data_IF_833018191611
#
_entry.id   IF_833018191611
#
_cell.length_a   1.000
_cell.length_b   1.000
_cell.length_c   1.000
_cell.angle_alpha   90.00
_cell.angle_beta   90.00
_cell.angle_gamma   90.00
#
_symmetry.space_group_name_H-M   'P 1'
#
loop_
_entity.id
_entity.type
_entity.pdbx_description
1 polymer ?
#
# COMPACT_ATOMS: atom_id res chain seq x y z
N UNK A 1 17.58 -4.05 14.72
CA UNK A 1 16.52 -3.89 16.02
C UNK A 1 16.60 -5.29 17.00
N UNK A 2 16.76 -6.84 16.27
CA UNK A 2 17.60 -7.99 17.35
C UNK A 2 18.67 -7.29 18.19
N UNK A 3 19.81 -7.08 17.55
CA UNK A 3 21.08 -6.36 18.15
C UNK A 3 21.07 -5.60 19.38
N UNK A 4 19.59 -4.75 19.16
CA UNK A 4 19.61 -3.72 20.28
C UNK A 4 18.58 -3.99 21.37
N UNK A 5 18.31 -5.36 21.24
CA UNK A 5 17.49 -5.91 22.36
C UNK A 5 15.86 -5.30 22.29
N UNK A 6 15.43 -5.08 20.76
CA UNK A 6 14.07 -5.03 21.29
C UNK A 6 13.48 -6.59 20.73
N UNK A 7 12.73 -7.08 21.48
CA UNK A 7 11.71 -7.89 21.54
C UNK A 7 11.44 -8.72 19.96
N UNK A 8 11.48 -10.06 19.97
CA UNK A 8 11.41 -10.63 18.62
C UNK A 8 9.78 -10.41 17.79
N UNK A 9 8.95 -10.74 18.80
CA UNK A 9 7.42 -10.21 18.89
C UNK A 9 7.20 -8.50 18.58
N UNK A 10 8.00 -7.68 18.90
CA UNK A 10 7.65 -6.07 18.76
C UNK A 10 8.57 -6.14 17.19
N UNK A 11 9.42 -6.95 17.08
CA UNK A 11 9.66 -6.60 15.52
C UNK A 11 9.05 -7.40 14.51
N UNK A 12 8.29 -8.14 15.01
CA UNK A 12 7.00 -9.00 14.11
C UNK A 12 6.00 -8.18 13.60
N UNK A 13 5.36 -7.81 14.88
CA UNK A 13 4.24 -6.64 14.81
C UNK A 13 4.73 -5.21 13.55
N UNK A 14 6.09 -5.25 14.24
CA UNK A 14 6.07 -3.72 13.10
C UNK A 14 6.08 -4.19 12.13
N UNK A 15 7.03 -6.04 11.74
CA UNK A 15 6.90 -6.19 10.29
C UNK A 15 5.69 -6.02 9.20
N UNK A 16 4.42 -6.42 10.30
CA UNK A 16 3.20 -6.87 9.74
C UNK A 16 2.24 -5.42 9.24
N UNK A 17 2.29 -4.33 10.19
CA UNK A 17 2.06 -3.49 10.40
C UNK A 17 1.91 -2.01 9.55
N UNK A 18 3.66 -2.11 9.50
CA UNK A 18 4.29 -1.04 8.97
C UNK A 18 3.69 -0.62 7.35
N UNK A 19 3.94 -2.10 6.68
CA UNK A 19 3.24 -1.87 5.19
C UNK A 19 2.01 -1.39 4.65
N UNK A 20 0.95 -1.86 5.70
CA UNK A 20 -0.38 -1.86 5.72
C UNK A 20 -1.38 -0.42 6.78
N UNK A 21 -0.45 0.15 7.54
CA UNK A 21 -1.03 0.97 8.44
C UNK A 21 -0.08 2.76 7.84
N UNK A 22 0.71 2.91 6.75
CA UNK A 22 1.70 3.69 6.93
C UNK A 22 0.55 4.79 6.08
N UNK A 23 1.26 6.35 5.97
CA UNK A 23 0.50 7.21 5.86
C UNK A 23 -0.25 6.91 4.39
N UNK A 24 0.46 6.29 3.50
CA UNK A 24 0.09 6.45 2.16
C UNK A 24 -1.30 5.42 1.78
N UNK A 25 -0.90 4.55 2.17
CA UNK A 25 -2.05 3.63 1.99
C UNK A 25 -3.28 4.12 2.97
N UNK A 26 -3.32 5.16 3.89
CA UNK A 26 -4.41 5.08 4.81
C UNK A 26 -4.95 6.46 3.80
N UNK A 27 -4.17 7.11 3.10
CA UNK A 27 -4.38 8.44 2.11
C UNK A 27 -5.44 7.80 0.83
N UNK A 28 -4.43 7.07 0.40
CA UNK A 28 -5.13 6.00 -0.94
C UNK A 28 -6.31 5.26 -0.18
N UNK A 29 -6.60 4.66 0.06
CA UNK A 29 -7.94 4.23 1.42
C UNK A 29 -9.01 4.47 1.42
N UNK A 30 -8.82 6.05 1.99
CA UNK A 30 -9.93 6.86 1.87
C UNK A 30 -10.43 7.51 0.59
N UNK A 31 -9.73 7.39 -0.94
CA UNK A 31 -10.22 7.34 -1.94
C UNK A 31 -10.70 6.45 -2.32
N UNK A 32 -11.01 5.36 -2.11
CA UNK A 32 -11.67 3.89 -2.14
C UNK A 32 -12.53 3.58 -2.10
N UNK A 33 -12.54 3.56 -0.44
CA UNK A 33 -13.30 3.11 0.48
C UNK A 33 -14.09 4.20 1.44
N UNK A 34 -15.43 3.46 2.02
CA UNK A 34 -15.53 4.45 3.09
C UNK A 34 -14.72 4.43 4.19
N UNK A 35 -14.79 5.48 5.30
CA UNK A 35 -13.74 5.94 6.23
C UNK A 35 -14.47 4.89 7.30
N UNK A 36 -15.80 4.75 7.46
CA UNK A 36 -15.71 3.35 8.70
C UNK A 36 -15.18 2.28 8.46
N UNK A 37 -15.25 1.75 7.20
CA UNK A 37 -14.72 0.61 6.89
C UNK A 37 -13.04 0.57 6.73
N UNK A 38 -12.60 1.72 6.47
CA UNK A 38 -10.87 2.03 6.69
C UNK A 38 -10.60 1.97 8.42
N UNK A 39 -11.07 2.34 8.74
CA UNK A 39 -11.07 2.35 10.16
C UNK A 39 -11.04 0.78 11.02
N UNK A 40 -12.13 0.32 10.66
CA UNK A 40 -12.09 -1.08 11.17
C UNK A 40 -11.38 -2.18 10.74
N UNK A 41 -10.83 -1.84 8.99
CA UNK A 41 -9.47 -2.69 9.00
C UNK A 41 -8.41 -2.03 9.51
N UNK A 42 -8.03 -0.54 9.82
CA UNK A 42 -6.62 -0.45 10.70
C UNK A 42 -6.91 -0.77 12.09
N UNK A 43 -8.23 -0.99 12.41
CA UNK A 43 -7.97 -1.28 14.23
C UNK A 43 -7.91 -2.77 13.97
N UNK A 44 -8.24 -3.58 12.91
CA UNK A 44 -8.62 -4.61 13.07
C UNK A 44 -6.90 -5.37 12.93
N UNK A 45 -6.37 -4.34 12.42
CA UNK A 45 -4.85 -4.39 11.63
C UNK A 45 -3.73 -4.69 12.96
N UNK A 46 -3.88 -3.58 13.79
CA UNK A 46 -3.46 -2.92 14.51
C UNK A 46 -3.60 -4.50 15.64
N UNK A 47 -5.03 -4.50 15.73
CA UNK A 47 -5.23 -5.79 16.84
C UNK A 47 -4.63 -7.08 16.68
N UNK A 48 -5.07 -7.72 15.85
CA UNK A 48 -3.70 -8.68 14.85
C UNK A 48 -2.49 -8.69 15.20
N UNK A 49 -2.08 -7.69 14.90
CA UNK A 49 -0.67 -7.00 14.95
C UNK A 49 0.45 -7.77 16.46
N UNK A 50 0.04 -6.55 16.90
CA UNK A 50 0.17 -6.76 18.64
C UNK A 50 -0.62 -8.05 18.85
N UNK A 51 -1.52 -8.28 18.73
CA UNK A 51 -1.88 -9.52 19.57
C UNK A 51 -0.77 -10.86 19.05
N UNK A 52 -0.53 -11.17 17.53
CA UNK A 52 0.60 -11.80 17.36
C UNK A 52 1.68 -11.58 17.94
N UNK A 53 2.41 -10.48 18.11
CA UNK A 53 3.81 -10.00 18.69
C UNK A 53 3.26 -10.11 20.43
N UNK A 54 2.49 -10.05 20.95
CA UNK A 54 2.61 -10.53 22.30
C UNK A 54 2.12 -11.44 22.74
N UNK A 55 1.79 -12.78 21.38
CA UNK A 55 1.86 -14.33 21.98
C UNK A 55 3.15 -14.99 21.64
N UNK A 56 3.70 -13.73 20.52
CA UNK A 56 5.18 -14.18 20.11
C UNK A 56 6.16 -14.09 21.04
N UNK A 57 6.05 -13.13 21.69
CA UNK A 57 7.05 -12.80 23.22
C UNK A 57 6.76 -13.63 24.15
N UNK A 58 5.70 -14.06 24.61
CA UNK A 58 5.12 -15.08 25.66
C UNK A 58 5.65 -16.80 25.42
N UNK A 59 5.71 -17.05 23.78
CA UNK A 59 5.97 -18.24 23.74
C UNK A 59 7.14 -19.05 22.92
N UNK A 60 7.98 -17.32 22.05
CA UNK A 60 9.38 -17.69 21.66
C UNK A 60 10.46 -16.96 22.08
N UNK A 61 9.95 -15.74 22.88
CA UNK A 61 11.01 -14.39 23.00
C UNK A 61 12.19 -15.13 24.02
N UNK A 62 11.74 -16.30 24.84
CA UNK A 62 12.82 -16.91 26.08
C UNK A 62 13.62 -17.34 25.54
N UNK A 63 13.66 -17.67 24.40
CA UNK A 63 14.79 -18.63 23.78
C UNK A 63 15.52 -18.15 22.82
N UNK A 64 15.01 -16.85 22.30
CA UNK A 64 15.57 -16.87 20.71
C UNK A 64 16.21 -14.77 20.99
N UNK A 65 15.44 -14.19 21.81
CA UNK A 65 15.75 -12.75 21.76
C UNK A 65 17.52 -12.75 22.21
N UNK A 66 18.37 -11.59 22.10
CA UNK A 66 19.72 -11.61 22.02
C UNK A 66 19.76 -11.28 23.72
N UNK A 67 20.83 -12.29 24.63
CA UNK A 67 20.65 -11.68 25.70
C UNK A 67 20.94 -10.60 25.83
N UNK A 68 20.62 -9.60 27.18
CA UNK A 68 20.94 -8.97 27.43
C UNK A 68 22.78 -8.06 27.42
N UNK A 69 22.97 -9.28 28.34
CA UNK A 69 24.87 -9.01 27.99
C UNK A 69 25.58 -8.78 26.84
N UNK A 70 25.00 -9.04 25.64
CA UNK A 70 25.61 -8.87 24.16
C UNK A 70 24.40 -7.83 22.95
N UNK A 71 24.18 -6.96 23.97
CA UNK A 71 23.30 -6.14 23.59
C UNK A 71 24.59 -4.97 22.59
N UNK A 72 24.46 -4.92 21.51
CA UNK A 72 24.93 -3.40 20.70
C UNK A 72 24.80 -2.11 20.99
N UNK A 73 25.26 -1.61 21.34
CA UNK A 73 25.22 0.09 21.72
C UNK A 73 24.95 1.17 20.35
N UNK A 74 24.25 1.60 20.02
CA UNK A 74 24.17 2.54 18.89
C UNK A 74 25.54 3.18 18.88
N UNK A 75 26.44 3.99 17.62
CA UNK A 75 27.23 4.97 17.78
C UNK A 75 26.80 5.97 18.69
N UNK A 76 27.48 6.71 19.32
CA UNK A 76 26.73 8.14 19.78
C UNK A 76 27.24 9.14 18.63
N UNK A 77 28.19 9.35 17.63
CA UNK A 77 28.75 10.37 16.59
C UNK A 77 27.30 9.94 15.53
N UNK A 78 26.63 10.87 15.22
CA UNK A 78 25.77 10.60 13.67
C UNK A 78 26.41 10.35 12.65
N UNK A 79 28.09 10.70 12.64
CA UNK A 79 28.38 10.07 11.30
C UNK A 79 28.90 8.52 11.20
N UNK A 80 28.84 8.37 12.21
CA UNK A 80 29.05 6.60 12.47
C UNK A 80 27.69 5.40 12.64
N UNK A 81 26.68 6.54 13.02
CA UNK A 81 25.65 5.95 12.95
C UNK A 81 25.18 5.79 11.54
N UNK A 82 25.34 7.12 10.81
CA UNK A 82 25.02 6.80 9.29
C UNK A 82 26.37 5.60 8.38
N UNK A 83 26.84 5.53 8.51
CA UNK A 83 28.13 4.28 8.40
C UNK A 83 27.74 2.97 8.83
N UNK A 84 27.30 2.55 10.01
CA UNK A 84 27.02 1.73 10.65
C UNK A 84 25.34 1.42 9.45
N UNK A 85 24.38 2.12 9.46
CA UNK A 85 23.36 1.94 8.53
C UNK A 85 23.55 1.47 7.11
N UNK A 86 24.42 2.22 6.55
CA UNK A 86 24.89 2.13 4.78
C UNK A 86 25.43 1.02 4.78
N UNK A 87 26.41 0.41 5.83
CA UNK A 87 27.40 -0.70 5.63
C UNK A 87 26.71 -1.87 6.04
N UNK A 88 25.39 -1.55 7.03
CA UNK A 88 24.47 -3.00 7.53
C UNK A 88 23.28 -3.12 6.59
N UNK A 89 23.28 -2.32 5.66
CA UNK A 89 22.21 -2.11 4.59
C UNK A 89 22.36 -2.51 3.07
N UNK A 90 23.75 -1.98 3.16
CA UNK A 90 24.62 -2.76 1.24
C UNK A 90 24.82 -3.97 1.69
N UNK A 91 25.84 -4.78 2.79
CA UNK A 91 25.71 -5.98 3.04
C UNK A 91 24.77 -6.88 3.09
N UNK A 92 23.67 -6.48 3.97
CA UNK A 92 22.21 -6.83 3.80
C UNK A 92 21.90 -7.14 2.50
N UNK A 93 21.73 -6.00 1.77
CA UNK A 93 20.76 -6.37 0.87
C UNK A 93 21.76 -7.25 -0.19
N UNK A 94 23.07 -7.33 -0.38
CA UNK A 94 23.72 -8.53 -1.28
C UNK A 94 23.73 -9.76 -0.60
N UNK A 95 23.22 -9.57 0.81
CA UNK A 95 23.43 -10.70 1.75
C UNK A 95 22.09 -12.03 1.66
N UNK A 96 21.87 -12.36 2.89
CA UNK A 96 20.53 -13.23 2.98
C UNK A 96 19.04 -12.65 2.42
N UNK A 97 19.28 -11.09 2.75
CA UNK A 97 17.99 -10.73 2.17
C UNK A 97 17.87 -10.68 0.66
N UNK A 98 18.68 -10.72 0.21
CA UNK A 98 18.40 -10.73 -1.64
C UNK A 98 17.85 -12.31 -1.83
N UNK A 99 18.20 -13.32 -0.78
CA UNK A 99 17.32 -14.12 -1.14
C UNK A 99 16.04 -14.37 -0.87
N UNK A 100 15.80 -13.48 0.16
CA UNK A 100 14.21 -13.62 0.45
C UNK A 100 13.92 -12.88 -0.61
N UNK A 101 13.93 -11.50 -0.89
CA UNK A 101 13.47 -10.63 -2.09
C UNK A 101 13.16 -11.95 -3.47
N UNK A 102 14.21 -12.19 -3.83
CA UNK A 102 14.17 -13.43 -4.72
C UNK A 102 13.08 -14.29 -4.53
N UNK A 103 13.24 -15.13 -3.43
CA UNK A 103 12.05 -15.82 -3.20
C UNK A 103 11.03 -15.63 -3.27
N UNK A 104 10.33 -14.31 -2.77
CA UNK A 104 9.22 -13.68 -2.86
C UNK A 104 9.07 -13.06 -4.43
N UNK A 105 9.62 -12.77 -5.12
CA UNK A 105 9.31 -12.39 -6.15
C UNK A 105 9.60 -13.68 -7.52
N UNK A 106 10.28 -14.51 -7.25
CA UNK A 106 9.61 -16.32 -7.27
C UNK A 106 8.49 -16.72 -7.39
N UNK A 107 7.96 -16.50 -6.13
CA UNK A 107 6.50 -17.02 -5.53
C UNK A 107 5.78 -16.25 -6.12
N UNK A 108 5.63 -14.95 -6.42
CA UNK A 108 4.49 -13.62 -7.22
C UNK A 108 4.80 -14.68 -9.11
N UNK A 109 5.68 -14.59 -9.11
CA UNK A 109 5.77 -15.51 -10.60
C UNK A 109 5.67 -16.90 -10.96
N UNK A 110 5.49 -17.68 -9.99
CA UNK A 110 4.93 -18.61 -9.95
C UNK A 110 3.37 -18.94 -9.81
N UNK A 111 2.88 -18.04 -9.04
CA UNK A 111 1.53 -17.98 -8.66
C UNK A 111 1.01 -17.60 -10.35
N UNK A 112 1.57 -16.29 -10.66
CA UNK A 112 0.97 -16.01 -11.70
C UNK A 112 0.74 -16.88 -12.87
N UNK A 113 1.96 -17.59 -12.85
CA UNK A 113 2.29 -18.93 -14.21
C UNK A 113 0.90 -19.72 -13.92
N UNK A 114 1.01 -20.59 -13.00
CA UNK A 114 0.34 -21.37 -12.59
C UNK A 114 -1.32 -21.47 -12.00
N UNK A 115 -1.88 -20.53 -11.96
CA UNK A 115 -3.10 -19.88 -11.48
C UNK A 115 -3.85 -19.30 -12.91
N UNK A 116 -4.73 -20.05 -13.27
CA UNK A 116 -5.59 -20.22 -14.14
C UNK A 116 -6.49 -18.36 -14.00
N UNK A 117 -6.85 -17.66 -15.35
CA UNK A 117 -7.30 -16.91 -15.34
C UNK A 117 -8.67 -16.98 -14.80
N UNK A 118 -9.40 -15.80 -14.23
CA UNK A 118 -10.52 -15.79 -13.63
C UNK A 118 -11.16 -16.56 -12.10
N UNK A 119 -9.94 -17.39 -11.79
CA UNK A 119 -10.22 -18.28 -10.90
C UNK A 119 -10.79 -17.84 -9.10
N UNK A 120 -9.88 -16.43 -8.82
CA UNK A 120 -10.23 -15.76 -8.11
C UNK A 120 -11.43 -14.84 -8.05
N UNK A 121 -11.62 -14.45 -9.06
CA UNK A 121 -12.99 -13.75 -9.24
C UNK A 121 -13.90 -14.75 -9.13
N UNK A 122 -14.27 -16.12 -9.44
CA UNK A 122 -15.50 -16.73 -9.04
C UNK A 122 -15.47 -17.26 -7.36
N UNK A 123 -14.13 -17.44 -7.36
CA UNK A 123 -14.01 -17.90 -5.68
C UNK A 123 -14.38 -17.15 -4.47
N UNK A 124 -14.11 -15.70 -4.77
CA UNK A 124 -14.30 -15.03 -3.48
C UNK A 124 -15.43 -14.18 -3.45
N UNK A 125 -16.04 -14.79 -3.89
CA UNK A 125 -17.83 -14.45 -3.64
C UNK A 125 -18.15 -13.83 -2.40
N UNK A 126 -18.68 -13.26 -1.75
CA UNK A 126 -19.26 -12.89 -0.56
C UNK A 126 -20.11 -14.18 0.29
N UNK A 127 -20.34 -14.85 -0.65
CA UNK A 127 -21.25 -16.26 -0.13
C UNK A 127 -20.68 -17.49 0.09
N UNK A 128 -19.54 -17.25 -0.39
CA UNK A 128 -18.35 -18.44 0.11
C UNK A 128 -17.79 -17.99 1.36
N UNK A 129 -18.69 -18.94 2.54
CA UNK A 129 -17.44 -18.80 3.76
C UNK A 129 -16.16 -19.23 3.65
N UNK A 130 -15.79 -19.58 2.53
CA UNK A 130 -14.04 -20.51 2.92
C UNK A 130 -13.17 -19.58 1.57
N UNK A 131 -14.09 -17.91 1.30
CA UNK A 131 -12.99 -16.93 0.63
C UNK A 131 -11.89 -16.47 1.49
N UNK A 132 -12.43 -15.81 2.59
CA UNK A 132 -11.05 -15.38 3.70
C UNK A 132 -10.05 -16.85 3.59
N UNK A 133 -10.38 -18.03 3.99
CA UNK A 133 -9.50 -19.35 3.92
C UNK A 133 -8.57 -19.43 2.37
N UNK A 134 -9.37 -19.48 1.05
CA UNK A 134 -8.68 -19.18 -0.36
C UNK A 134 -7.87 -18.11 -0.21
N UNK A 135 -7.95 -17.21 0.01
CA UNK A 135 -7.46 -16.10 -0.10
C UNK A 135 -5.74 -15.94 0.56
N UNK A 136 -6.45 -15.94 2.15
CA UNK A 136 -5.27 -16.27 2.62
C UNK A 136 -3.91 -17.35 2.24
N UNK A 137 -4.43 -18.53 1.52
CA UNK A 137 -3.46 -19.39 0.85
C UNK A 137 -2.89 -18.64 -0.18
N UNK A 138 -3.72 -18.03 -1.10
CA UNK A 138 -3.10 -17.22 -2.27
C UNK A 138 -2.66 -16.10 -1.70
N UNK A 139 -2.44 -15.56 -0.64
CA UNK A 139 -2.43 -14.36 -0.59
C UNK A 139 -0.63 -14.35 0.03
N UNK A 140 0.05 -15.47 0.54
CA UNK A 140 1.15 -16.08 0.96
C UNK A 140 2.17 -15.58 0.00
N UNK A 141 1.92 -16.33 -1.20
CA UNK A 141 2.86 -16.10 -2.64
C UNK A 141 2.77 -14.87 -3.31
N UNK A 142 1.40 -14.13 -2.64
CA UNK A 142 1.39 -12.78 -3.44
C UNK A 142 2.41 -11.32 -2.27
N UNK A 143 2.92 -11.42 -3.32
CA UNK A 143 3.79 -9.54 -3.22
C UNK A 143 2.81 -8.83 -3.57
N UNK A 144 2.63 -7.97 -2.78
CA UNK A 144 1.94 -6.44 -3.77
C UNK A 144 1.75 -5.39 -2.96
N UNK A 145 2.11 -4.27 -3.34
CA UNK A 145 2.68 -3.13 -2.94
C UNK A 145 1.25 -2.46 -1.83
N UNK A 146 1.62 -1.94 -0.90
CA UNK A 146 0.31 -1.41 -0.11
C UNK A 146 -0.72 -0.83 -0.46
N UNK A 147 -0.20 0.11 -1.29
CA UNK A 147 -1.09 1.38 -2.55
C UNK A 147 -2.00 0.17 -3.58
N UNK A 148 -0.91 -0.86 -3.93
CA UNK A 148 -2.13 -1.58 -4.94
C UNK A 148 -3.11 -2.63 -4.25
N UNK A 149 -2.37 -3.22 -3.11
CA UNK A 149 -3.60 -3.83 -2.23
C UNK A 149 -4.72 -2.98 -2.25
N UNK A 150 -4.81 -1.54 -1.72
CA UNK A 150 -5.64 -0.89 -1.22
C UNK A 150 -6.59 -0.34 -2.70
N UNK A 151 -5.92 -0.23 -3.60
CA UNK A 151 -6.94 -0.32 -4.72
C UNK A 151 -7.51 -1.21 -5.21
N UNK A 152 -6.81 -2.90 -4.69
CA UNK A 152 -7.75 -3.73 -5.17
C UNK A 152 -9.04 -4.06 -4.02
N UNK A 153 -8.74 -3.36 -3.11
CA UNK A 153 -9.77 -3.68 -1.89
C UNK A 153 -10.93 -2.43 -2.03
N UNK A 154 -10.29 -1.51 -2.61
CA UNK A 154 -11.29 -0.67 -3.60
C UNK A 154 -12.87 -1.42 -4.15
N UNK A 155 -12.26 -2.20 -4.78
CA UNK A 155 -12.86 -2.87 -5.99
C UNK A 155 -13.58 -3.44 -5.20
N UNK A 156 -13.08 -4.71 -4.47
CA UNK A 156 -13.55 -5.86 -3.50
C UNK A 156 -14.73 -5.94 -2.81
N UNK A 157 -14.55 -3.95 -1.63
CA UNK A 157 -15.68 -3.27 -1.67
C UNK A 157 -16.53 -2.88 -2.17
N UNK A 158 -16.68 -2.43 -3.26
CA UNK A 158 -17.30 -1.83 -4.14
C UNK A 158 -18.22 -2.80 -5.30
N UNK A 159 -17.50 -4.05 -5.38
CA UNK A 159 -17.85 -5.21 -6.59
C UNK A 159 -18.64 -6.38 -5.90
N UNK A 160 -18.67 -6.25 -4.21
CA UNK A 160 -19.22 -7.21 -2.96
C UNK A 160 -19.02 -8.33 -3.11
N UNK A 161 -17.49 -8.08 -2.80
CA UNK A 161 -16.90 -8.96 -2.65
C UNK A 161 -16.60 -9.30 -1.36
N UNK A 162 -16.48 -10.59 -0.84
CA UNK A 162 -15.91 -11.07 1.02
C UNK A 162 -15.21 -9.94 1.34
N UNK A 163 -15.55 -9.35 2.28
CA UNK A 163 -14.39 -8.45 3.10
C UNK A 163 -13.25 -9.52 4.01
N UNK A 164 -13.50 -10.40 4.44
CA UNK A 164 -12.50 -10.84 5.19
C UNK A 164 -11.59 -11.76 3.71
N UNK A 165 -12.08 -12.26 2.71
CA UNK A 165 -11.00 -12.19 1.74
C UNK A 165 -9.79 -10.93 1.11
N UNK A 166 -10.82 -9.79 1.38
CA UNK A 166 -9.78 -8.70 1.56
C UNK A 166 -8.84 -8.75 2.11
N UNK A 167 -9.52 -8.56 3.76
CA UNK A 167 -8.54 -8.84 4.78
C UNK A 167 -7.64 -9.41 4.91
N UNK A 168 -7.38 -10.77 4.63
CA UNK A 168 -6.75 -11.86 4.50
C UNK A 168 -5.92 -11.57 3.12
N UNK A 169 -6.19 -11.05 2.05
CA UNK A 169 -5.20 -10.15 0.99
C UNK A 169 -4.26 -9.18 1.69
N UNK A 170 -4.89 -7.97 2.42
CA UNK A 170 -4.18 -7.10 3.01
C UNK A 170 -3.05 -7.42 4.24
N UNK A 171 -3.27 -8.26 5.09
CA UNK A 171 -2.47 -8.62 6.21
C UNK A 171 -1.46 -9.91 5.47
N UNK A 172 -1.69 -10.42 4.86
CA UNK A 172 -0.39 -11.57 4.00
C UNK A 172 -0.12 -10.92 3.15
N UNK A 173 -0.76 -10.65 1.96
CA UNK A 173 -0.37 -9.81 1.03
C UNK A 173 0.74 -8.70 0.60
N UNK A 174 0.22 -7.49 1.66
CA UNK A 174 0.87 -6.68 1.97
C UNK A 174 1.97 -6.83 3.27
N UNK A 175 1.37 -7.58 4.04
CA UNK A 175 2.24 -7.42 5.60
C UNK A 175 2.51 -9.06 5.74
N UNK A 176 2.92 -9.72 4.60
CA UNK A 176 3.55 -11.00 4.92
C UNK A 176 3.77 -12.46 4.06
N UNK A 177 5.20 -12.05 3.32
CA UNK A 177 5.06 -12.70 2.20
C UNK A 177 6.06 -13.97 2.26
N UNK A 178 6.72 -14.70 0.88
CA UNK A 178 7.32 -16.02 1.10
C UNK A 178 8.82 -15.31 1.42
N UNK A 179 9.31 -14.39 1.15
CA UNK A 179 10.76 -13.73 1.80
C UNK A 179 10.64 -14.19 3.55
N UNK A 180 9.15 -13.07 3.79
CA UNK A 180 9.30 -12.61 5.27
C UNK A 180 9.35 -14.49 5.93
N UNK A 181 8.72 -15.13 5.29
CA UNK A 181 8.68 -16.60 5.90
C UNK A 181 9.70 -17.52 5.78
N UNK A 182 10.95 -17.64 4.60
CA UNK A 182 11.92 -17.76 4.79
C UNK A 182 12.98 -17.18 5.59
N UNK A 183 12.85 -15.98 5.89
CA UNK A 183 13.31 -14.80 6.98
C UNK A 183 13.46 -15.66 8.42
N UNK A 184 11.88 -15.52 8.92
CA UNK A 184 11.01 -16.62 9.76
C UNK A 184 11.98 -17.64 10.19
N UNK A 185 11.75 -18.86 8.93
CA UNK A 185 12.18 -20.23 9.41
C UNK A 185 14.24 -20.17 9.39
N UNK A 186 14.54 -18.71 9.03
CA UNK A 186 16.28 -18.73 8.65
C UNK A 186 16.84 -18.71 10.26
N UNK A 187 16.09 -17.40 10.89
CA UNK A 187 16.39 -16.99 12.37
C UNK A 187 15.48 -17.48 13.54
N UNK A 188 14.43 -18.01 13.41
CA UNK A 188 13.87 -19.05 14.51
C UNK A 188 13.62 -20.12 14.20
N UNK A 189 13.91 -20.23 13.47
CA UNK A 189 13.34 -21.81 12.68
C UNK A 189 11.97 -22.04 12.21
N UNK A 190 11.78 -23.56 12.41
CA UNK A 190 10.50 -23.93 11.72
C UNK A 190 9.30 -23.76 12.41
N UNK A 191 9.27 -24.21 13.58
CA UNK A 191 8.29 -24.31 14.73
C UNK A 191 7.81 -23.02 15.04
N UNK A 192 8.63 -21.60 15.22
CA UNK A 192 7.89 -20.36 15.19
C UNK A 192 6.98 -20.42 14.07
N UNK A 193 7.92 -20.43 12.99
CA UNK A 193 7.20 -20.08 11.49
C UNK A 193 5.77 -20.78 11.45
N UNK A 194 5.31 -21.81 11.60
CA UNK A 194 4.24 -22.43 12.19
C UNK A 194 2.88 -21.76 12.87
N UNK A 195 3.88 -21.62 14.25
CA UNK A 195 3.00 -20.70 14.82
C UNK A 195 2.37 -19.70 14.50
N UNK A 196 3.41 -18.83 13.68
CA UNK A 196 3.57 -17.40 13.13
C UNK A 196 2.01 -17.69 12.14
N UNK A 197 2.38 -18.63 10.95
CA UNK A 197 1.64 -18.97 9.59
C UNK A 197 0.21 -19.32 10.36
N UNK A 198 0.28 -19.84 11.36
CA UNK A 198 -1.49 -20.27 12.10
C UNK A 198 -1.76 -19.13 12.52
N UNK A 199 -1.13 -18.27 13.19
CA UNK A 199 -1.83 -17.18 14.02
C UNK A 199 -2.02 -16.06 13.19
N UNK A 200 -1.74 -16.07 12.23
CA UNK A 200 -1.76 -14.92 10.66
C UNK A 200 -3.44 -15.87 10.30
N UNK A 201 -3.31 -16.98 9.87
CA UNK A 201 -4.36 -17.18 9.03
C UNK A 201 -5.40 -17.22 10.23
N UNK A 202 -5.51 -17.78 11.33
CA UNK A 202 -6.46 -18.43 12.04
C UNK A 202 -6.81 -16.48 12.60
N UNK A 203 -6.20 -15.82 12.74
CA UNK A 203 -6.88 -14.35 12.97
C UNK A 203 -7.35 -13.60 12.12
N UNK A 204 -7.02 -13.66 10.89
CA UNK A 204 -7.35 -13.34 9.63
C UNK A 204 -8.62 -14.45 9.21
N UNK A 205 -8.98 -15.22 9.82
CA UNK A 205 -10.25 -16.09 9.74
C UNK A 205 -11.13 -15.41 10.45
N UNK A 206 -10.74 -15.33 11.44
CA UNK A 206 -11.83 -14.56 12.65
C UNK A 206 -12.76 -13.39 12.49
N UNK A 207 -11.38 -12.23 12.01
CA UNK A 207 -11.48 -10.85 11.40
C UNK A 207 -12.58 -11.55 10.06
N UNK A 208 -12.30 -12.16 9.48
CA UNK A 208 -12.89 -12.20 8.07
C UNK A 208 -14.36 -12.33 8.05
N UNK A 209 -14.77 -13.69 9.33
CA UNK A 209 -16.14 -14.16 9.56
C UNK A 209 -16.74 -12.69 9.99
N UNK A 210 -16.09 -12.02 11.23
CA UNK A 210 -16.91 -10.69 12.12
C UNK A 210 -17.22 -9.71 10.79
N UNK A 211 -16.41 -9.71 10.41
CA UNK A 211 -16.22 -8.17 9.45
C UNK A 211 -17.85 -8.59 8.36
N UNK A 212 -17.33 -9.78 7.64
CA UNK A 212 -18.60 -10.41 6.57
C UNK A 212 -20.11 -10.27 7.37
N UNK A 213 -20.11 -10.39 8.93
CA UNK A 213 -21.37 -9.81 9.54
C UNK A 213 -21.71 -8.95 10.32
N UNK A 214 -20.84 -7.60 10.35
CA UNK A 214 -20.79 -6.70 10.89
C UNK A 214 -21.38 -5.36 10.15
N UNK A 215 -20.20 -5.18 9.25
CA UNK A 215 -20.07 -4.57 8.05
C UNK A 215 -21.92 -4.55 7.42
N UNK A 216 -22.53 -3.57 7.35
CA UNK A 216 -23.70 -3.37 6.76
C UNK A 216 -23.76 -3.68 5.32
N UNK A 217 -24.77 -4.03 4.78
CA UNK A 217 -24.67 -4.50 3.74
C UNK A 217 -24.94 -3.41 2.65
N UNK A 218 -23.35 -3.09 2.00
CA UNK A 218 -23.11 -1.68 0.63
C UNK A 218 -24.80 -2.70 -0.62
N UNK A 219 -25.47 -1.92 -1.57
CA UNK A 219 -25.51 -1.96 -2.55
C UNK A 219 -25.66 -2.77 -3.56
N UNK A 220 -24.45 -3.19 -3.63
CA UNK A 220 -23.25 -3.41 -4.34
C UNK A 220 -24.23 -5.24 -5.12
N UNK A 221 -24.78 -4.63 -6.38
CA UNK A 221 -24.98 -5.94 -7.29
C UNK A 221 -23.55 -6.36 -7.78
N UNK A 222 -23.51 -7.70 -7.86
CA UNK A 222 -22.39 -8.75 -7.86
C UNK A 222 -22.58 -8.74 -9.60
N UNK A 223 -21.26 -7.60 -9.84
CA UNK A 223 -20.85 -7.55 -10.78
C UNK A 223 -20.00 -9.65 -11.54
N UNK A 224 -20.26 -9.83 -12.01
CA UNK A 224 -19.84 -11.21 -12.84
C UNK A 224 -18.50 -11.09 -12.97
N UNK A 225 -18.09 -9.95 -13.60
CA UNK A 225 -16.58 -9.48 -14.42
C UNK A 225 -16.31 -8.52 -13.78
N UNK A 226 -15.09 -8.59 -12.41
CA UNK A 226 -14.35 -7.94 -11.99
C UNK A 226 -12.80 -7.67 -12.31
N UNK A 227 -12.28 -7.01 -12.86
CA UNK A 227 -10.99 -6.76 -13.66
C UNK A 227 -10.02 -6.90 -12.04
N UNK A 228 -10.25 -6.84 -10.86
CA UNK A 228 -9.88 -6.92 -9.32
C UNK A 228 -8.58 -7.74 -8.85
N UNK A 229 -9.25 -8.70 -9.26
CA UNK A 229 -7.81 -10.27 -9.23
C UNK A 229 -6.89 -10.33 -10.50
N UNK A 230 -7.41 -9.75 -11.45
CA UNK A 230 -6.64 -9.56 -12.79
C UNK A 230 -4.91 -9.51 -12.54
N UNK A 231 -4.83 -8.82 -12.00
CA UNK A 231 -3.21 -8.33 -11.91
C UNK A 231 -2.47 -9.78 -11.18
N UNK A 232 -3.25 -10.30 -10.63
CA UNK A 232 -2.69 -11.68 -9.62
C UNK A 232 -2.37 -12.76 -10.97
N UNK A 233 -3.86 -12.74 -12.05
CA UNK A 233 -4.10 -13.95 -12.91
C UNK A 233 -3.49 -13.80 -14.33
N UNK A 234 -3.38 -12.69 -14.65
CA UNK A 234 -3.13 -12.06 -15.84
C UNK A 234 -1.28 -11.92 -16.01
N UNK A 235 -0.32 -13.01 -16.49
CA UNK A 235 0.80 -12.84 -16.48
C UNK A 235 0.78 -12.04 -18.36
N UNK A 236 1.56 -11.14 -18.67
CA UNK A 236 1.51 -10.67 -19.68
C UNK A 236 1.87 -11.84 -21.28
N UNK A 237 1.03 -11.98 -21.82
CA UNK A 237 1.34 -12.71 -22.86
C UNK A 237 2.28 -12.41 -23.70
N UNK A 238 3.48 -13.14 -23.61
CA UNK A 238 4.66 -12.62 -24.38
C UNK A 238 4.48 -13.44 -25.62
N UNK A 239 5.10 -13.13 -26.93
CA UNK A 239 5.13 -14.42 -27.78
C UNK A 239 5.92 -14.92 -27.94
N UNK A 240 6.31 -16.60 -28.43
CA UNK A 240 7.55 -17.11 -27.48
C UNK A 240 8.78 -16.49 -28.18
N UNK A 241 8.65 -15.52 -29.79
CA UNK A 241 9.81 -14.76 -30.59
C UNK A 241 9.98 -13.54 -29.79
N UNK A 242 9.56 -12.72 -28.91
CA UNK A 242 9.75 -11.91 -28.45
C UNK A 242 10.08 -12.23 -26.43
N UNK A 243 9.96 -13.29 -25.82
CA UNK A 243 10.24 -14.02 -24.84
C UNK A 243 11.48 -13.83 -24.59
N UNK A 244 12.86 -12.93 -24.20
CA UNK A 244 13.77 -12.97 -23.73
C UNK A 244 14.01 -12.17 -22.86
N UNK A 245 15.40 -11.69 -22.64
CA UNK A 245 16.06 -10.50 -21.67
C UNK A 245 15.72 -9.15 -22.22
N UNK A 246 15.89 -8.56 -23.37
CA UNK A 246 15.80 -7.91 -24.36
C UNK A 246 14.37 -6.95 -23.94
N UNK A 247 13.25 -8.24 -23.41
CA UNK A 247 11.72 -7.73 -23.56
C UNK A 247 11.75 -7.56 -22.31
N UNK A 248 12.16 -8.03 -21.17
CA UNK A 248 12.28 -7.57 -19.38
C UNK A 248 12.64 -6.29 -19.56
N UNK A 249 14.13 -5.71 -20.48
CA UNK A 249 14.92 -4.63 -19.74
C UNK A 249 13.92 -3.63 -20.58
N UNK A 250 13.01 -4.41 -21.78
CA UNK A 250 12.22 -2.90 -22.36
C UNK A 250 10.87 -2.59 -21.22
N UNK A 251 10.51 -3.73 -20.69
CA UNK A 251 9.17 -3.68 -19.33
C UNK A 251 9.54 -2.97 -18.73
N UNK A 252 10.95 -3.50 -18.12
CA UNK A 252 10.97 -2.72 -16.80
C UNK A 252 11.67 -1.47 -17.57
N UNK A 253 11.93 -0.75 -17.97
CA UNK A 253 12.22 0.33 -18.77
C UNK A 253 10.61 1.39 -19.00
N UNK A 254 9.68 0.68 -19.53
CA UNK A 254 8.80 1.57 -19.40
C UNK A 254 8.01 1.41 -18.50
N UNK A 255 8.14 0.33 -17.66
CA UNK A 255 7.63 0.58 -15.95
C UNK A 255 8.12 1.76 -15.54
N UNK A 256 9.71 1.92 -15.44
CA UNK A 256 9.90 3.42 -14.59
C UNK A 256 9.96 4.62 -15.24
N UNK A 257 9.29 4.63 -16.58
CA UNK A 257 8.85 5.72 -17.36
C UNK A 257 7.77 5.90 -17.80
N UNK A 258 6.84 5.11 -17.15
CA UNK A 258 5.32 5.13 -16.85
C UNK A 258 4.75 6.73 -16.58
N UNK A 259 5.50 7.20 -15.69
CA UNK A 259 5.05 8.14 -14.77
C UNK A 259 5.82 9.83 -15.02
N UNK A 260 5.64 9.91 -16.69
CA UNK A 260 6.59 11.11 -16.88
C UNK A 260 5.98 12.50 -16.69
N UNK A 261 5.13 12.89 -15.93
CA UNK A 261 4.76 14.09 -15.74
C UNK A 261 4.99 14.66 -14.50
N UNK A 262 5.86 13.94 -13.32
CA UNK A 262 6.58 14.48 -12.48
C UNK A 262 7.70 13.89 -11.53
N UNK A 263 7.26 12.50 -11.21
CA UNK A 263 8.13 11.48 -10.84
C UNK A 263 9.24 10.95 -11.45
N UNK A 264 9.09 10.67 -12.57
CA UNK A 264 10.01 9.95 -13.51
C UNK A 264 11.38 9.86 -13.12
N UNK A 265 11.76 11.10 -12.93
CA UNK A 265 12.86 11.42 -12.16
C UNK A 265 13.51 10.78 -11.22
N UNK A 266 12.39 10.66 -10.00
CA UNK A 266 12.81 10.20 -8.46
C UNK A 266 12.60 8.55 -8.96
N UNK A 267 11.84 7.89 -10.09
CA UNK A 267 12.04 6.86 -10.11
C UNK A 267 13.11 5.98 -10.62
N UNK A 268 13.60 6.70 -11.67
CA UNK A 268 15.04 6.54 -12.19
C UNK A 268 16.08 6.57 -10.84
N UNK A 269 16.19 7.67 -10.36
CA UNK A 269 17.28 7.95 -8.92
C UNK A 269 17.13 6.89 -7.88
N UNK A 270 15.83 6.29 -7.93
CA UNK A 270 15.64 5.41 -7.07
C UNK A 270 16.44 4.16 -7.05
N UNK A 271 16.00 3.71 -8.66
CA UNK A 271 16.86 2.70 -9.50
C UNK A 271 18.20 3.01 -9.14
N UNK A 272 18.68 3.43 -9.71
CA UNK A 272 20.46 4.11 -9.71
C UNK A 272 20.73 4.13 -8.42
N UNK A 273 20.13 4.74 -7.31
CA UNK A 273 20.58 4.02 -6.02
C UNK A 273 21.07 2.59 -5.40
N UNK A 274 19.60 2.14 -5.50
CA UNK A 274 19.66 0.77 -5.49
C UNK A 274 20.43 -0.11 -6.10
N UNK A 275 21.10 0.47 -7.16
CA UNK A 275 22.20 -0.59 -8.16
C UNK A 275 23.58 -0.38 -7.57
N UNK A 276 23.31 1.48 -6.95
CA UNK A 276 24.97 1.69 -6.48
C UNK A 276 25.16 1.01 -4.92
N UNK A 277 23.66 1.06 -3.90
CA UNK A 277 23.50 0.01 -2.70
C UNK A 277 24.59 -1.35 -2.92
N UNK A 278 23.96 -1.77 -4.27
CA UNK A 278 24.47 -3.22 -4.18
C UNK A 278 25.61 -3.20 -4.63
N UNK A 279 26.49 -2.33 -5.67
CA UNK A 279 27.70 -2.56 -6.25
C UNK A 279 28.71 -2.46 -4.55
N UNK A 280 28.50 -1.52 -3.94
CA UNK A 280 28.98 -1.02 -2.65
C UNK A 280 29.11 -2.04 -2.04
N UNK A 281 27.83 -3.11 -1.72
CA UNK A 281 27.63 -3.97 -0.66
C UNK A 281 28.48 -5.34 -1.09
N UNK A 282 28.45 -5.39 -2.54
CA UNK A 282 29.66 -6.14 -3.38
C UNK A 282 30.90 -6.01 -3.63
N UNK A 283 31.26 -4.98 -3.52
CA UNK A 283 32.70 -4.18 -2.97
C UNK A 283 33.17 -4.56 -1.49
N UNK A 284 31.91 -4.36 -1.08
CA UNK A 284 32.39 -4.18 0.34
C UNK A 284 32.41 -6.02 0.88
N UNK A 285 31.75 -6.80 0.66
CA UNK A 285 31.74 -8.27 0.98
C UNK A 285 33.44 -9.12 -0.18
N UNK A 286 34.09 -8.49 -1.06
CA UNK A 286 34.71 -9.33 -1.65
C UNK A 286 36.53 -8.37 -0.69
N UNK A 287 36.10 -7.25 -0.27
CA UNK A 287 36.86 -7.04 0.51
C UNK A 287 37.28 -7.17 1.88
N UNK A 288 36.00 -7.91 2.51
CA UNK A 288 35.98 -8.80 3.53
C UNK A 288 35.92 -8.21 4.58
N UNK A 289 36.58 -8.02 5.72
CA UNK A 289 37.17 -7.68 7.57
C UNK A 289 37.91 -6.26 7.29
N UNK A 290 38.32 -6.17 6.12
CA UNK A 290 38.98 -4.84 6.10
C UNK A 290 38.39 -3.63 6.58
N UNK A 291 37.11 -3.43 6.20
CA UNK A 291 36.64 -2.12 6.81
C UNK A 291 35.21 -2.96 7.64
N UNK A 292 34.89 -3.03 8.99
CA UNK A 292 34.28 -3.79 9.45
C UNK A 292 33.80 -2.33 10.29
N UNK A 293 32.88 -1.85 10.06
CA UNK A 293 32.25 -0.97 10.93
C UNK A 293 31.40 -0.92 12.30
N UNK A 294 31.74 -2.26 12.42
CA UNK A 294 31.23 -2.72 13.90
C UNK A 294 32.09 -2.34 14.85
N UNK A 295 33.44 -1.97 14.77
CA UNK A 295 33.79 -1.79 15.96
C UNK A 295 33.31 -0.20 16.78
N UNK A 296 32.40 0.79 15.95
CA UNK A 296 31.81 1.46 16.36
C UNK A 296 30.43 1.27 17.24
N UNK A 297 30.17 -0.20 17.00
CA UNK A 297 29.05 -0.63 17.95
C UNK A 297 29.50 -1.41 19.36
N UNK A 298 30.75 -1.64 19.73
CA UNK A 298 31.13 -2.29 20.87
C UNK A 298 31.09 -1.37 22.10
N UNK A 299 30.64 -1.86 23.63
CA UNK A 299 30.64 -1.19 24.35
C UNK A 299 31.99 -0.39 24.67
N UNK A 300 31.94 1.13 24.86
CA UNK A 300 33.38 1.63 25.31
C UNK A 300 33.00 1.34 26.73
N UNK A 301 34.25 0.45 27.63
CA UNK A 301 34.82 0.48 28.65
C UNK A 301 35.13 2.34 28.65
N UNK A 302 34.77 2.83 29.34
CA UNK A 302 34.90 4.20 30.23
C UNK A 302 34.01 5.43 30.09
N UNK A 303 33.05 5.04 30.77
CA UNK A 303 31.90 6.23 31.38
C UNK A 303 32.16 7.10 31.85
N UNK A 304 33.26 7.91 31.15
CA UNK A 304 33.15 9.67 31.85
C UNK A 304 32.03 10.04 31.34
N UNK A 305 30.94 10.34 31.80
CA UNK A 305 30.06 10.75 31.86
C UNK A 305 30.24 12.40 31.58
N UNK A 306 30.22 12.51 30.36
CA UNK A 306 30.06 13.87 29.21
C UNK A 306 28.87 14.38 29.64
N UNK A 307 28.66 15.74 30.23
CA UNK A 307 27.74 16.43 30.07
C UNK A 307 26.78 16.45 29.18
N UNK A 308 25.52 16.26 29.08
CA UNK A 308 24.20 16.62 28.17
C UNK A 308 24.38 18.18 27.92
N UNK A 309 25.13 18.04 26.55
CA UNK A 309 24.41 19.67 25.81
C UNK A 309 23.28 20.10 25.96
N UNK A 310 23.05 21.79 25.96
CA UNK A 310 21.76 22.09 25.80
C UNK A 310 21.14 21.68 24.50
N UNK A 311 21.95 21.49 23.37
CA UNK A 311 21.10 21.01 21.89
C UNK A 311 21.42 19.81 21.92
N UNK A 312 21.54 18.71 23.27
CA UNK A 312 21.77 17.23 22.86
C UNK A 312 21.18 16.56 24.50
N UNK A 313 19.93 16.86 24.40
CA UNK A 313 19.09 16.67 26.02
C UNK A 313 19.44 14.99 25.72
N UNK A 314 19.03 14.16 26.73
CA UNK A 314 18.75 12.76 26.66
C UNK A 314 17.51 12.69 26.23
N UNK A 315 16.36 12.49 25.71
CA UNK A 315 15.37 11.93 25.73
C UNK A 315 14.34 10.96 26.26
N UNK A 316 13.73 11.17 27.24
CA UNK A 316 13.26 10.02 27.74
C UNK A 316 11.93 8.64 26.72
N UNK A 317 12.11 7.93 26.87
CA UNK A 317 11.02 7.03 26.13
C UNK A 317 9.99 7.67 25.64
N UNK A 318 9.19 8.14 26.80
CA UNK A 318 7.83 8.58 26.75
C UNK A 318 7.59 10.46 26.02
N UNK A 319 8.75 10.81 26.04
CA UNK A 319 9.08 12.03 25.03
C UNK A 319 9.26 11.28 23.67
N UNK A 320 10.06 10.48 23.39
CA UNK A 320 10.30 10.13 22.03
C UNK A 320 9.05 9.24 21.26
N UNK A 321 8.24 8.38 21.84
CA UNK A 321 6.93 7.69 21.66
C UNK A 321 6.04 8.91 21.51
N UNK A 322 5.82 10.39 22.00
CA UNK A 322 5.20 11.07 22.09
C UNK A 322 5.23 11.92 20.84
N UNK A 323 6.31 12.53 20.77
CA UNK A 323 6.92 13.04 19.47
C UNK A 323 6.32 12.39 18.10
N UNK A 324 7.40 11.11 18.26
CA UNK A 324 6.74 10.01 17.07
C UNK A 324 5.32 10.48 16.88
N UNK A 325 4.56 9.73 18.00
CA UNK A 325 3.15 9.57 17.35
C UNK A 325 2.20 10.84 16.96
N UNK A 326 3.11 12.10 17.07
CA UNK A 326 2.15 13.42 17.31
C UNK A 326 2.84 13.73 15.85
N UNK A 327 3.80 13.65 15.69
CA UNK A 327 4.84 13.66 13.88
C UNK A 327 4.06 13.26 13.08
N UNK A 328 4.09 11.44 13.84
CA UNK A 328 3.23 10.81 12.25
C UNK A 328 1.78 11.21 12.35
N UNK A 329 1.00 11.58 13.00
CA UNK A 329 -0.03 11.77 13.12
C UNK A 329 -0.57 13.37 12.44
N UNK A 330 0.30 14.46 12.55
CA UNK A 330 0.62 15.77 12.12
C UNK A 330 0.49 15.30 10.51
N UNK A 331 1.81 14.59 10.12
CA UNK A 331 2.40 14.24 8.90
C UNK A 331 1.30 13.65 8.04
N UNK A 332 0.68 12.88 8.46
CA UNK A 332 -0.73 11.92 8.31
C UNK A 332 -1.42 13.67 7.96
N UNK A 333 -2.01 14.44 8.80
CA UNK A 333 -2.87 14.91 8.37
C UNK A 333 -2.45 16.12 7.58
N UNK A 334 -1.42 16.86 7.69
CA UNK A 334 -0.84 17.10 6.35
C UNK A 334 -0.81 16.59 4.86
N UNK A 335 -0.58 15.20 5.22
CA UNK A 335 -0.57 14.76 3.65
C UNK A 335 -1.73 14.21 3.06
N UNK A 336 -3.02 14.21 4.15
CA UNK A 336 -3.98 14.49 4.33
C UNK A 336 -4.61 15.69 3.17
N UNK A 337 -4.89 16.95 3.71
CA UNK A 337 -4.77 17.82 3.03
C UNK A 337 -4.32 18.40 2.16
N UNK A 338 -2.99 17.58 1.50
CA UNK A 338 -2.09 17.88 -0.07
C UNK A 338 -2.89 17.07 -0.72
N UNK A 339 -3.46 15.78 -0.40
CA UNK A 339 -4.07 15.10 -0.92
C UNK A 339 -5.81 15.09 -1.88
N UNK A 340 -6.21 15.89 -0.36
CA UNK A 340 -7.72 16.57 -0.81
C UNK A 340 -7.46 17.62 -0.87
N UNK A 341 -7.24 18.38 -2.19
CA UNK A 341 -7.58 20.08 -2.04
C UNK A 341 -9.36 20.17 -1.46
N UNK A 342 -9.54 21.53 -1.20
CA UNK A 342 -10.49 22.08 -1.03
C UNK A 342 -11.31 21.79 -1.93
N UNK A 343 -12.65 21.36 -1.62
CA UNK A 343 -13.69 21.50 -2.78
C UNK A 343 -13.87 22.32 -3.56
N UNK A 344 -13.96 23.94 -3.80
CA UNK A 344 -13.57 24.91 -4.67
C UNK A 344 -12.74 24.30 -5.61
N UNK A 345 -10.96 24.00 -4.85
CA UNK A 345 -10.23 23.94 -6.08
C UNK A 345 -9.82 22.70 -6.58
N UNK A 346 -11.15 21.55 -6.16
CA UNK A 346 -11.25 20.64 -7.02
C UNK A 346 -12.10 20.88 -8.12
N UNK A 347 -13.04 21.37 -7.76
CA UNK A 347 -14.12 21.52 -9.17
C UNK A 347 -13.34 22.69 -9.88
N UNK A 348 -12.60 23.64 -9.49
CA UNK A 348 -11.62 24.17 -10.62
C UNK A 348 -10.70 23.69 -11.39
N UNK A 349 -10.13 22.41 -10.80
CA UNK A 349 -9.46 21.64 -11.54
C UNK A 349 -10.28 20.76 -12.39
N UNK A 350 -10.99 20.27 -12.00
CA UNK A 350 -12.42 19.74 -12.92
C UNK A 350 -12.71 20.22 -13.66
N UNK A 351 -13.35 21.51 -13.88
CA UNK A 351 -13.25 22.78 -14.52
C UNK A 351 -12.92 22.77 -15.74
N UNK A 352 -11.05 22.53 -15.31
CA UNK A 352 -10.30 22.84 -16.06
C UNK A 352 -9.79 21.24 -17.32
N UNK A 353 -10.12 20.32 -16.62
CA UNK A 353 -10.32 18.84 -16.94
C UNK A 353 -11.37 18.34 -17.88
N UNK A 354 -12.78 19.03 -17.81
CA UNK A 354 -13.67 19.29 -18.14
C UNK A 354 -13.97 19.66 -19.99
N UNK A 355 -12.87 21.15 -19.72
CA UNK A 355 -12.47 22.03 -20.87
C UNK A 355 -11.64 21.17 -22.08
N UNK A 356 -10.65 20.34 -21.61
CA UNK A 356 -9.54 19.49 -22.15
C UNK A 356 -10.51 18.53 -22.52
N UNK A 357 -11.52 17.66 -21.98
CA UNK A 357 -11.80 16.56 -22.39
C UNK A 357 -13.32 16.88 -23.76
N UNK A 358 -13.66 18.10 -23.48
CA UNK A 358 -14.48 18.28 -24.38
C UNK A 358 -13.93 18.61 -25.75
N UNK A 359 -12.63 19.06 -25.87
CA UNK A 359 -11.67 19.46 -26.70
C UNK A 359 -11.11 18.00 -27.82
N UNK A 360 -10.79 17.45 -26.58
CA UNK A 360 -10.51 15.37 -27.08
C UNK A 360 -11.48 15.33 -27.79
N UNK A 361 -12.92 15.40 -26.88
CA UNK A 361 -13.75 14.67 -27.94
C UNK A 361 -14.27 15.19 -29.14
N UNK A 362 -13.97 16.34 -29.32
CA UNK A 362 -14.52 17.39 -30.29
C UNK A 362 -13.16 17.43 -32.09
N UNK A 363 -12.07 16.71 -31.18
CA UNK A 363 -10.76 16.38 -32.02
C UNK A 363 -11.04 14.96 -32.61
N UNK A 364 -12.23 14.27 -32.14
CA UNK A 364 -12.23 12.67 -32.82
C UNK A 364 -11.02 12.15 -31.76
N UNK A 365 -10.35 12.46 -30.68
CA UNK A 365 -9.30 12.02 -30.03
C UNK A 365 -9.95 11.08 -28.84
N UNK A 366 -10.34 9.36 -29.29
CA UNK A 366 -10.97 8.77 -27.96
C UNK A 366 -10.05 8.35 -27.08
N UNK A 367 -8.52 8.43 -27.40
CA UNK A 367 -7.51 8.18 -26.20
C UNK A 367 -7.42 8.69 -25.17
N UNK A 368 -7.09 9.81 -25.51
CA UNK A 368 -6.76 11.05 -25.05
C UNK A 368 -8.23 11.91 -24.43
N UNK A 369 -9.30 11.60 -24.94
CA UNK A 369 -10.71 11.53 -24.43
C UNK A 369 -10.99 10.78 -22.86
N UNK A 370 -10.58 9.59 -22.63
CA UNK A 370 -10.85 8.41 -21.92
C UNK A 370 -9.50 8.47 -21.01
N UNK A 371 -8.35 9.99 -21.32
CA UNK A 371 -7.60 9.40 -20.34
C UNK A 371 -7.98 10.68 -19.56
N UNK A 372 -8.82 11.64 -20.37
CA UNK A 372 -9.33 12.92 -19.84
C UNK A 372 -10.26 12.87 -18.65
N UNK A 373 -11.47 11.55 -18.94
CA UNK A 373 -12.64 11.46 -18.45
C UNK A 373 -12.18 10.53 -16.97
N UNK A 374 -11.19 9.44 -17.19
CA UNK A 374 -10.24 8.79 -16.15
C UNK A 374 -9.31 10.07 -14.78
N UNK A 375 -9.24 10.77 -15.64
CA UNK A 375 -9.09 12.04 -14.93
C UNK A 375 -9.81 13.13 -13.70
N UNK A 376 -10.78 13.27 -14.70
CA UNK A 376 -12.21 14.18 -14.25
C UNK A 376 -13.15 12.74 -13.32
N UNK A 377 -12.83 11.63 -13.46
CA UNK A 377 -13.50 10.73 -12.63
C UNK A 377 -12.91 10.82 -11.12
N UNK A 378 -11.65 10.88 -11.17
CA UNK A 378 -10.78 10.46 -10.13
C UNK A 378 -10.58 11.49 -8.94
N UNK A 379 -10.85 13.07 -9.54
CA UNK A 379 -11.25 14.37 -8.93
C UNK A 379 -12.55 14.26 -7.92
N UNK A 380 -13.51 13.99 -8.89
CA UNK A 380 -15.37 14.37 -8.72
C UNK A 380 -15.05 12.77 -7.48
N UNK A 381 -14.37 11.88 -7.30
CA UNK A 381 -14.32 11.06 -6.67
C UNK A 381 -14.18 11.27 -4.94
N UNK A 382 -12.96 12.20 -4.89
CA UNK A 382 -12.46 13.22 -3.90
C UNK A 382 -12.83 14.39 -3.34
N UNK A 383 -14.44 14.86 -4.19
CA UNK A 383 -15.46 15.58 -3.12
C UNK A 383 -15.96 15.50 -1.43
N UNK A 384 -16.14 14.18 -1.52
CA UNK A 384 -16.92 14.06 -0.61
C UNK A 384 -15.94 13.95 0.80
N UNK A 385 -14.72 13.23 0.51
CA UNK A 385 -13.76 13.11 1.65
C UNK A 385 -13.16 14.43 1.67
N UNK A 386 -13.12 15.37 0.91
CA UNK A 386 -12.48 16.79 0.53
C UNK A 386 -13.25 17.69 1.98
N UNK A 387 -14.19 17.07 1.68
CA UNK A 387 -15.71 17.86 2.12
C UNK A 387 -15.34 17.56 4.03
N UNK A 388 -15.43 16.16 4.13
CA UNK A 388 -15.57 15.61 5.45
C UNK A 388 -14.35 16.51 6.36
N UNK A 389 -13.61 15.91 5.47
CA UNK A 389 -12.18 16.54 5.88
C UNK A 389 -11.93 17.97 6.98
N UNK A 390 -12.50 19.06 6.33
CA UNK A 390 -12.52 20.29 6.59
C UNK A 390 -14.24 20.18 7.45
N UNK A 391 -14.52 19.27 7.93
CA UNK A 391 -15.80 19.58 8.94
C UNK A 391 -17.21 19.65 8.41
N UNK A 392 -17.32 19.40 7.18
CA UNK A 392 -18.53 19.58 6.31
C UNK A 392 -19.58 18.15 6.51
N UNK A 393 -20.24 17.92 6.10
CA UNK A 393 -21.53 17.17 6.04
C UNK A 393 -21.71 16.88 4.70
N UNK A 394 -21.45 15.31 4.10
CA UNK A 394 -21.96 14.60 2.95
C UNK A 394 -23.59 14.96 2.96
N UNK A 395 -24.43 15.46 2.04
CA UNK A 395 -25.77 15.07 2.20
C UNK A 395 -25.88 14.08 1.04
N UNK A 396 -27.26 13.11 1.51
CA UNK A 396 -27.26 12.17 0.72
C UNK A 396 -27.62 12.59 -0.87
N UNK A 397 -27.98 14.12 -0.99
CA UNK A 397 -27.99 14.14 -2.45
C UNK A 397 -27.30 14.91 -3.37
N UNK A 398 -25.70 15.11 -2.45
CA UNK A 398 -24.41 14.70 -2.61
C UNK A 398 -24.02 13.88 -3.29
N UNK A 399 -24.13 12.54 -2.29
CA UNK A 399 -24.10 11.69 -2.64
C UNK A 399 -24.54 11.03 -3.96
N UNK A 400 -25.73 11.22 -4.40
CA UNK A 400 -26.84 10.90 -5.26
C UNK A 400 -26.59 11.57 -6.34
N UNK A 401 -25.90 12.56 -6.45
CA UNK A 401 -25.77 13.80 -7.87
C UNK A 401 -24.28 13.22 -8.30
N UNK A 402 -23.36 13.13 -7.04
CA UNK A 402 -22.17 12.36 -7.59
C UNK A 402 -22.25 11.51 -7.97
N UNK A 403 -23.27 10.35 -7.85
CA UNK A 403 -23.32 8.75 -8.22
C UNK A 403 -23.74 8.77 -10.18
N UNK A 404 -24.94 10.06 -9.89
CA UNK A 404 -25.29 10.62 -11.75
C UNK A 404 -24.08 10.97 -12.53
N UNK A 405 -23.84 11.89 -12.43
CA UNK A 405 -22.50 12.51 -13.06
C UNK A 405 -21.52 11.54 -13.18
N UNK A 406 -20.88 10.67 -12.72
CA UNK A 406 -20.22 9.71 -12.76
C UNK A 406 -20.51 8.24 -13.59
N UNK A 407 -21.86 8.26 -13.81
CA UNK A 407 -22.73 7.39 -14.06
C UNK A 407 -22.68 8.00 -15.59
N UNK A 408 -23.04 9.37 -15.94
CA UNK A 408 -23.22 10.09 -17.24
C UNK A 408 -21.97 10.26 -17.76
N UNK A 409 -20.82 10.57 -17.16
CA UNK A 409 -19.63 10.58 -17.82
C UNK A 409 -19.06 8.95 -18.14
N UNK A 410 -19.60 7.92 -17.39
CA UNK A 410 -18.71 6.77 -17.61
C UNK A 410 -19.86 6.77 -19.48
N UNK A 411 -21.10 6.84 -19.38
CA UNK A 411 -22.10 6.70 -20.51
C UNK A 411 -21.49 7.46 -21.84
N UNK A 412 -21.01 8.54 -21.27
CA UNK A 412 -20.30 9.38 -22.61
C UNK A 412 -19.13 8.98 -23.04
N UNK A 413 -18.28 8.67 -22.20
CA UNK A 413 -16.69 7.81 -22.28
C UNK A 413 -17.50 6.46 -23.33
N UNK A 414 -17.98 5.85 -23.19
CA UNK A 414 -18.27 4.77 -24.14
C UNK A 414 -18.95 4.95 -25.19
N UNK A 415 -19.52 6.42 -25.38
CA UNK A 415 -20.19 6.53 -26.96
C UNK A 415 -19.07 7.47 -27.86
N UNK A 416 -17.78 8.11 -26.89
CA UNK A 416 -17.75 8.76 -27.97
C UNK A 416 -15.99 7.72 -28.40
N UNK A 417 -15.38 6.68 -27.40
CA UNK A 417 -14.84 5.65 -27.65
C UNK A 417 -15.45 4.74 -29.10
N UNK A 418 -16.62 4.59 -28.93
CA UNK A 418 -17.68 3.96 -29.89
C UNK A 418 -17.75 4.53 -31.36
N UNK A 419 -17.46 5.60 -31.51
CA UNK A 419 -17.32 6.69 -32.21
C UNK A 419 -18.58 6.93 -33.13
N UNK A 420 -19.49 6.75 -31.57
CA UNK A 420 -20.74 7.77 -31.90
C UNK A 420 -20.99 9.06 -31.84
N UNK A 421 -20.33 9.56 -32.75
CA UNK A 421 -20.23 11.13 -32.54
C UNK A 421 -21.27 12.18 -32.49
N UNK A 422 -22.42 11.69 -32.96
CA UNK A 422 -23.81 12.37 -33.15
C UNK A 422 -24.02 12.19 -31.32
N UNK A 423 -24.35 10.88 -30.79
CA UNK A 423 -25.01 10.50 -29.38
C UNK A 423 -24.59 10.90 -28.54
N UNK A 424 -22.76 11.12 -28.60
CA UNK A 424 -21.70 11.56 -28.10
C UNK A 424 -22.04 13.35 -27.48
N UNK A 425 -22.37 14.02 -29.09
CA UNK A 425 -22.66 15.53 -29.14
C UNK A 425 -23.82 15.51 -27.55
N UNK A 426 -25.12 15.11 -28.31
CA UNK A 426 -26.14 15.21 -27.22
C UNK A 426 -25.81 14.64 -26.06
N UNK A 427 -25.14 13.86 -25.71
CA UNK A 427 -24.48 13.38 -24.29
C UNK A 427 -23.99 14.80 -23.44
N UNK A 428 -23.24 15.41 -24.23
CA UNK A 428 -22.40 16.37 -23.74
C UNK A 428 -23.45 17.64 -22.77
N UNK A 429 -24.12 17.98 -23.68
CA UNK A 429 -25.33 18.84 -22.44
C UNK A 429 -25.96 18.49 -21.35
N UNK A 430 -25.96 16.56 -21.24
CA UNK A 430 -26.40 16.19 -20.20
C UNK A 430 -25.80 15.87 -19.19
N UNK A 431 -24.54 15.41 -19.61
CA UNK A 431 -23.40 15.72 -18.53
C UNK A 431 -22.94 16.54 -17.87
N UNK A 432 -23.28 17.90 -19.02
CA UNK A 432 -22.65 19.15 -18.39
C UNK A 432 -24.24 19.98 -17.23
N UNK A 433 -24.94 19.23 -17.33
CA UNK A 433 -26.04 19.43 -16.22
C UNK A 433 -25.49 18.48 -15.08
N UNK A 434 -25.33 17.52 -15.03
CA UNK A 434 -25.14 16.60 -13.74
C UNK A 434 -23.68 17.56 -13.66
N UNK A 435 -22.82 17.50 -14.15
CA UNK A 435 -21.46 18.43 -13.61
C UNK A 435 -22.04 19.50 -12.72
N UNK A 436 -22.62 20.53 -13.45
CA UNK A 436 -22.62 22.13 -12.31
C UNK A 436 -24.09 20.88 -11.11
N UNK A 437 -24.99 20.78 -11.33
CA UNK A 437 -26.02 20.22 -10.45
C UNK A 437 -24.96 19.27 -9.14
N UNK A 438 -23.78 18.29 -9.18
CA UNK A 438 -22.77 17.44 -8.62
C UNK A 438 -22.13 18.93 -7.59
N UNK A 439 -21.62 20.03 -8.60
CA UNK A 439 -20.82 21.00 -7.81
C UNK A 439 -21.53 22.05 -7.30
N UNK A 440 -22.55 22.08 -7.63
CA UNK A 440 -23.78 23.05 -6.90
C UNK A 440 -23.86 22.96 -5.39
N UNK A 441 -24.36 21.29 -5.38
CA UNK A 441 -24.31 20.56 -4.16
C UNK A 441 -23.17 20.33 -3.21
N UNK A 442 -21.87 20.24 -3.37
CA UNK A 442 -20.84 20.43 -2.94
C UNK A 442 -19.78 21.87 -2.84
N UNK A 443 -20.84 22.93 -3.20
CA UNK A 443 -20.40 24.13 -2.70
C UNK A 443 -21.78 25.00 -2.19
N UNK A 444 -22.47 24.60 -1.86
CA UNK A 444 -23.48 24.57 -0.81
C UNK A 444 -22.92 24.39 0.31
N UNK A 445 -22.91 25.77 1.67
CA UNK A 445 -22.90 25.56 2.51
C UNK A 445 -23.79 24.54 3.23
N UNK A 446 -22.95 23.38 4.47
CA UNK A 446 -24.03 22.72 5.22
C UNK A 446 -24.68 23.73 6.18
N UNK A 447 -26.07 23.67 5.67
CA UNK A 447 -26.68 24.34 6.89
C UNK A 447 -26.89 23.29 7.90
N UNK A 448 -26.22 23.82 9.20
CA UNK A 448 -26.59 23.51 10.20
C UNK A 448 -26.48 24.26 11.35
#
# INVERSE_FOLDING_TARGET
LRRAGIPSGTVLSFVLVAPVLNPVSIVYGLSHIAPVTLLYFAVGTFVVSTGIGVIWNTLVSDKHDTDPENLERAPRKSVHRIAVIADTATRGLVGPVFVDYGLALLAVGFLGAFLPHGILQTGMTRDNIWAPFIMGLVAIPVYVTPTDVMMHFGHIVRDGYSLGAAFALIVLGAGANVGVANWLRRDYGFRPLMLFVGLLIGSTLVIGFTADRTIEHGKATMEDHTHAFDSFTRLAQVSQEEAGPSWVVTKVSESISKHEAASGAAEVGGFCLLILLMVVGVVLRLVGDRFRVEQYLQPVEDEAAEEYTKWNPALSPVQLVTVSVLGVLGLGVAGLYVFYPSTNDLIEEMNIIRVEAYDAARAEDGEEFSRRTSQWKRQAEKLPTSLLIRGGTVTDAGRESLSEFLYGLKTYEDHVTAGRTDQAKMMRGYVDGLYRACCDEFRAPSDD
#
